data_IF_533691126248
#
_entry.id   IF_533691126248
#
_cell.length_a   1.000
_cell.length_b   1.000
_cell.length_c   1.000
_cell.angle_alpha   90.00
_cell.angle_beta   90.00
_cell.angle_gamma   90.00
#
_symmetry.space_group_name_H-M   'P 1'
#
loop_
_entity.id
_entity.type
_entity.pdbx_description
1 polymer ?
#
# COMPACT_ATOMS: atom_id res chain seq x y z
N UNK A 1 19.42 -18.88 -10.59
CA UNK A 1 18.83 -17.60 -10.51
C UNK A 1 19.45 -16.65 -11.10
N UNK A 2 18.82 -15.82 -11.95
CA UNK A 2 19.76 -13.99 -12.49
C UNK A 2 19.42 -13.33 -11.97
N UNK A 3 20.54 -12.91 -10.64
CA UNK A 3 20.24 -12.09 -9.84
C UNK A 3 19.88 -10.83 -10.36
N UNK A 4 20.74 -10.56 -11.44
CA UNK A 4 20.25 -8.80 -12.02
C UNK A 4 18.91 -9.17 -11.97
N UNK A 5 18.12 -10.03 -13.33
CA UNK A 5 16.42 -10.25 -13.46
C UNK A 5 15.70 -9.95 -12.40
N UNK A 6 15.86 -10.83 -11.20
CA UNK A 6 15.58 -10.58 -9.91
C UNK A 6 15.28 -9.74 -9.07
N UNK A 7 16.30 -8.81 -9.13
CA UNK A 7 16.29 -7.20 -8.59
C UNK A 7 15.42 -6.57 -9.38
N UNK A 8 15.34 -6.53 -11.07
CA UNK A 8 14.72 -5.66 -11.96
C UNK A 8 13.57 -5.91 -11.30
N UNK A 9 12.57 -6.89 -11.52
CA UNK A 9 11.62 -7.64 -11.71
C UNK A 9 10.91 -7.45 -9.76
N UNK A 10 11.55 -7.40 -9.00
CA UNK A 10 11.62 -7.17 -7.48
C UNK A 10 11.17 -5.37 -7.15
N UNK A 11 11.95 -4.79 -7.89
CA UNK A 11 11.89 -3.13 -8.01
C UNK A 11 10.52 -2.70 -8.44
N UNK A 12 10.25 -3.40 -9.91
CA UNK A 12 9.52 -3.51 -10.85
C UNK A 12 8.01 -3.40 -10.20
N UNK A 13 7.91 -4.64 -9.48
CA UNK A 13 6.30 -5.03 -8.92
C UNK A 13 6.55 -4.39 -7.76
N UNK A 14 7.06 -3.72 -6.69
CA UNK A 14 7.27 -2.67 -5.76
C UNK A 14 7.05 -1.65 -6.19
N UNK A 15 7.73 -0.79 -7.44
CA UNK A 15 7.13 0.27 -7.41
C UNK A 15 5.52 0.58 -8.29
N UNK A 16 5.08 -0.36 -8.22
CA UNK A 16 3.91 -0.69 -9.00
C UNK A 16 2.71 -0.83 -7.64
N UNK A 17 3.18 -1.64 -6.94
CA UNK A 17 2.16 -1.37 -5.70
C UNK A 17 2.75 -0.29 -5.12
N UNK A 18 3.36 0.29 -4.97
CA UNK A 18 3.94 1.84 -3.89
C UNK A 18 2.74 2.68 -4.70
N UNK A 19 3.05 3.51 -6.16
CA UNK A 19 2.30 4.16 -7.26
C UNK A 19 0.86 3.96 -6.96
N UNK A 20 0.81 2.92 -6.85
CA UNK A 20 -0.37 2.22 -6.97
C UNK A 20 -2.27 2.50 -6.13
N UNK A 21 -0.97 2.06 -4.71
CA UNK A 21 -2.19 2.32 -3.62
C UNK A 21 -1.75 3.49 -2.87
N UNK A 22 -0.72 3.99 -3.55
CA UNK A 22 -1.05 5.50 -3.19
C UNK A 22 -2.02 6.43 -3.79
N UNK A 23 -2.41 6.30 -4.80
CA UNK A 23 -3.51 6.85 -5.54
C UNK A 23 -4.55 6.00 -5.12
N UNK A 24 -4.98 4.95 -4.80
CA UNK A 24 -5.80 4.58 -4.21
C UNK A 24 -6.28 5.10 -2.37
N UNK A 25 -5.47 5.30 -2.17
CA UNK A 25 -5.53 5.82 -0.47
C UNK A 25 -5.92 7.55 -1.01
N UNK A 26 -5.11 8.21 -2.13
CA UNK A 26 -5.81 9.56 -2.29
C UNK A 26 -7.19 9.56 -2.40
N UNK A 27 -7.40 8.93 -3.01
CA UNK A 27 -9.03 9.00 -3.34
C UNK A 27 -9.83 8.54 -2.95
N UNK A 28 -9.47 7.56 -2.08
CA UNK A 28 -10.30 7.05 -0.69
C UNK A 28 -10.58 8.18 0.53
N UNK A 29 -9.67 8.59 0.53
CA UNK A 29 -9.06 9.91 1.35
C UNK A 29 -10.10 10.79 0.99
N UNK A 30 -9.97 11.39 -0.24
CA UNK A 30 -11.01 12.40 -0.70
C UNK A 30 -12.32 12.42 -1.09
N UNK A 31 -12.72 10.50 -1.09
CA UNK A 31 -13.85 10.43 -1.47
C UNK A 31 -14.75 11.03 0.41
N UNK A 32 -13.94 10.89 1.76
CA UNK A 32 -14.41 10.40 2.47
C UNK A 32 -14.33 11.54 3.09
N UNK A 33 -13.47 12.82 3.16
CA UNK A 33 -13.61 13.72 3.52
C UNK A 33 -14.79 14.59 2.80
N UNK A 34 -15.38 14.43 0.98
CA UNK A 34 -16.52 14.76 0.77
C UNK A 34 -17.45 14.40 1.10
N UNK A 35 -17.77 13.04 1.51
CA UNK A 35 -18.69 12.70 2.43
C UNK A 35 -18.86 13.08 4.19
N UNK A 36 -18.10 13.53 4.89
CA UNK A 36 -17.68 13.43 5.75
C UNK A 36 -17.89 12.55 6.41
N UNK A 37 -16.78 11.20 6.04
CA UNK A 37 -17.04 9.93 6.82
C UNK A 37 -15.86 10.36 7.58
N UNK A 38 -14.51 11.47 7.41
CA UNK A 38 -13.62 11.65 8.26
C UNK A 38 -13.39 13.10 7.92
N UNK A 39 -13.07 13.81 9.02
CA UNK A 39 -12.80 15.47 9.20
C UNK A 39 -11.34 15.66 8.76
N UNK A 40 -10.46 14.79 8.17
CA UNK A 40 -9.33 15.28 8.63
C UNK A 40 -7.93 15.31 9.58
N UNK A 41 -8.03 15.30 10.69
CA UNK A 41 -7.16 15.10 11.85
C UNK A 41 -7.20 13.93 11.69
N UNK A 42 -7.83 12.63 11.26
CA UNK A 42 -7.73 11.26 11.85
C UNK A 42 -6.31 10.51 11.77
N UNK A 43 -6.17 9.64 12.20
CA UNK A 43 -4.78 8.89 12.22
C UNK A 43 -5.60 7.08 11.67
N UNK A 44 -5.49 6.87 10.94
CA UNK A 44 -6.23 5.64 9.73
C UNK A 44 -5.08 4.69 9.69
N UNK A 45 -5.64 3.87 10.79
CA UNK A 45 -5.12 1.90 10.60
C UNK A 45 -4.91 1.84 9.27
N UNK A 46 -3.32 1.08 8.31
CA UNK A 46 -3.58 1.10 7.48
C UNK A 46 -3.07 -0.54 7.90
N UNK A 47 -3.51 -1.68 6.93
CA UNK A 47 -2.40 -3.27 6.64
C UNK A 47 -1.93 -3.64 5.27
N UNK A 48 -1.45 -3.80 5.14
CA UNK A 48 -1.00 -3.91 3.58
C UNK A 48 -0.60 -5.76 3.59
N UNK A 49 -1.38 -6.67 3.07
CA UNK A 49 -0.70 -8.03 2.85
C UNK A 49 0.32 -8.30 1.82
N UNK A 50 1.58 -8.91 1.88
CA UNK A 50 2.23 -9.74 1.25
C UNK A 50 1.83 -10.90 0.59
N UNK A 51 1.51 -11.39 -0.24
CA UNK A 51 1.20 -12.84 -0.52
C UNK A 51 2.10 -13.83 -1.72
N UNK A 52 2.50 -14.19 -1.70
CA UNK A 52 3.86 -15.10 -2.70
C UNK A 52 3.89 -16.47 -2.89
N UNK A 53 2.64 -17.08 -2.91
CA UNK A 53 2.26 -18.28 -2.76
C UNK A 53 3.81 -19.27 -3.09
N UNK A 54 3.96 -19.13 -4.19
CA UNK A 54 5.21 -19.72 -5.06
C UNK A 54 6.43 -19.95 -3.77
N UNK A 55 6.56 -18.76 -3.03
CA UNK A 55 7.54 -19.02 -1.50
C UNK A 55 7.03 -19.20 -0.45
N UNK A 56 5.73 -19.60 -0.38
CA UNK A 56 4.73 -19.78 1.02
C UNK A 56 5.34 -18.84 2.09
N UNK A 57 4.87 -17.58 1.18
CA UNK A 57 5.41 -16.21 2.01
C UNK A 57 3.97 -15.58 2.26
N UNK A 58 3.31 -15.14 2.83
CA UNK A 58 2.25 -14.15 3.34
C UNK A 58 3.00 -13.44 4.70
N UNK A 59 2.88 -12.38 4.73
CA UNK A 59 3.58 -10.91 5.89
C UNK A 59 2.23 -9.77 5.53
N UNK A 60 1.70 -9.70 6.49
CA UNK A 60 1.28 -8.73 7.19
C UNK A 60 2.39 -7.20 7.10
N UNK A 61 2.43 -6.22 6.89
CA UNK A 61 2.58 -4.82 7.25
C UNK A 61 1.38 -3.81 7.23
N UNK A 62 1.67 -3.10 8.73
CA UNK A 62 1.02 -2.88 9.99
C UNK A 62 1.24 -1.05 9.71
N UNK A 63 0.61 0.00 9.90
CA UNK A 63 0.92 1.27 10.27
C UNK A 63 -0.14 2.01 10.17
N UNK A 64 0.04 3.64 9.63
CA UNK A 64 -0.92 4.59 10.26
C UNK A 64 -0.71 5.53 8.70
N UNK A 65 -1.99 5.84 8.83
CA UNK A 65 -2.07 7.10 7.60
C UNK A 65 -2.56 7.92 8.54
N UNK A 66 -1.77 9.29 8.62
CA UNK A 66 -2.23 10.23 9.08
C UNK A 66 -2.50 11.38 8.66
N UNK A 67 -3.53 11.81 8.35
CA UNK A 67 -4.11 12.98 8.16
C UNK A 67 -4.02 14.54 8.50
N UNK A 68 -3.61 14.65 9.72
CA UNK A 68 -2.96 15.65 10.25
C UNK A 68 -1.50 15.70 11.01
#
# INVERSE_FOLDING_TARGET
MNDETFNISLRKFLKMVGVSSQREIEQAVARSMASGTVQGSEKLPATMTLDIPGLSLSVKFEGKIELE
#
